data_IF_341214734381
#
_entry.id   IF_341214734381
#
_cell.length_a   1.000
_cell.length_b   1.000
_cell.length_c   1.000
_cell.angle_alpha   90.00
_cell.angle_beta   90.00
_cell.angle_gamma   90.00
#
_symmetry.space_group_name_H-M   'P 1'
#
loop_
_entity.id
_entity.type
_entity.pdbx_description
1 polymer ?
#
# COMPACT_ATOMS: atom_id res chain seq x y z
N UNK A 1 15.15 -8.90 14.20
CA UNK A 1 14.28 -8.43 15.09
C UNK A 1 14.08 -7.11 14.72
N UNK A 2 15.04 -6.15 14.04
CA UNK A 2 14.80 -4.68 14.03
C UNK A 2 13.48 -4.61 13.06
N UNK A 3 13.45 -4.98 11.66
CA UNK A 3 12.56 -5.03 10.38
C UNK A 3 11.18 -4.76 11.25
N UNK A 4 10.57 -5.65 12.08
CA UNK A 4 9.29 -5.79 12.57
C UNK A 4 8.69 -4.81 13.10
N UNK A 5 9.90 -4.20 14.43
CA UNK A 5 9.36 -2.86 14.84
C UNK A 5 9.61 -1.79 14.04
N UNK A 6 10.61 -1.62 13.32
CA UNK A 6 10.52 -0.78 12.07
C UNK A 6 9.33 -0.36 11.38
N UNK A 7 8.79 -1.58 11.03
CA UNK A 7 7.70 -1.86 10.17
C UNK A 7 6.33 -1.10 11.01
N UNK A 8 6.04 -1.28 12.19
CA UNK A 8 5.53 -1.02 13.14
C UNK A 8 5.18 0.83 13.62
N UNK A 9 6.39 0.75 13.46
CA UNK A 9 6.73 2.79 13.99
C UNK A 9 6.57 3.40 12.49
N UNK A 10 6.73 3.07 11.36
CA UNK A 10 6.79 3.32 10.25
C UNK A 10 5.80 3.03 9.13
N UNK A 11 4.71 2.40 9.44
CA UNK A 11 3.77 1.82 8.24
C UNK A 11 2.70 3.12 8.73
N UNK A 12 2.27 3.12 7.57
CA UNK A 12 0.91 4.66 7.68
C UNK A 12 0.09 3.61 6.70
N UNK A 13 -1.63 3.84 7.32
CA UNK A 13 -2.59 4.07 6.22
C UNK A 13 -2.36 5.26 5.27
N UNK A 14 -3.04 4.81 4.28
CA UNK A 14 -3.22 5.49 3.06
C UNK A 14 -4.42 5.44 2.00
N UNK A 15 -5.51 6.24 1.81
CA UNK A 15 -6.51 6.21 1.31
C UNK A 15 -6.78 7.06 0.15
N UNK A 16 -7.28 6.82 -0.78
CA UNK A 16 -7.76 7.79 -1.75
C UNK A 16 -8.23 9.04 -0.85
N UNK A 17 -7.90 10.24 -1.39
CA UNK A 17 -8.15 11.88 -0.54
C UNK A 17 -9.90 12.15 -1.21
N UNK A 18 -10.09 11.45 -2.03
CA UNK A 18 -12.06 11.57 -2.41
C UNK A 18 -12.45 10.97 -1.53
N UNK A 19 -12.04 10.21 -0.49
CA UNK A 19 -12.79 9.01 -0.12
C UNK A 19 -12.35 9.21 1.48
N UNK A 20 -11.34 9.82 1.98
CA UNK A 20 -10.73 10.28 3.51
C UNK A 20 -11.78 10.13 4.72
N UNK A 21 -12.37 11.02 4.32
CA UNK A 21 -13.88 11.55 5.02
C UNK A 21 -14.65 9.94 5.58
N UNK A 22 -14.73 9.47 4.36
CA UNK A 22 -15.74 8.28 4.96
C UNK A 22 -15.52 7.43 5.14
N UNK A 23 -13.80 7.06 4.85
CA UNK A 23 -13.24 6.20 5.81
C UNK A 23 -12.76 6.39 6.04
N UNK A 24 -12.48 7.44 7.32
CA UNK A 24 -12.29 7.91 8.38
C UNK A 24 -13.40 7.31 9.45
N UNK A 25 -14.35 7.72 9.29
CA UNK A 25 -15.39 7.70 9.83
C UNK A 25 -16.07 5.99 9.94
N UNK A 26 -16.05 5.48 8.55
CA UNK A 26 -16.09 3.42 8.61
C UNK A 26 -15.17 3.36 9.82
N UNK A 27 -13.67 3.35 9.79
CA UNK A 27 -12.93 3.17 10.73
C UNK A 27 -13.38 3.45 12.18
N UNK A 28 -13.50 4.42 12.54
CA UNK A 28 -14.38 4.84 13.58
C UNK A 28 -15.57 3.99 14.19
N UNK A 29 -16.30 3.32 13.24
CA UNK A 29 -17.65 3.12 13.50
C UNK A 29 -17.39 1.28 13.58
N UNK A 30 -16.28 0.87 13.14
CA UNK A 30 -16.52 -0.38 12.84
C UNK A 30 -16.33 -1.06 14.84
N UNK A 31 -16.93 -2.15 14.73
CA UNK A 31 -16.50 -3.07 16.20
C UNK A 31 -15.53 -3.85 16.32
N UNK A 32 -14.80 -4.58 17.09
CA UNK A 32 -13.89 -5.21 17.39
C UNK A 32 -13.93 -6.72 16.64
N UNK A 33 -15.34 -6.98 17.55
CA UNK A 33 -15.78 -8.29 16.87
C UNK A 33 -15.88 -8.78 15.59
N UNK A 34 -16.61 -7.48 14.74
CA UNK A 34 -16.67 -7.28 13.22
C UNK A 34 -15.36 -8.09 12.65
N UNK A 35 -14.29 -7.31 12.99
CA UNK A 35 -12.91 -7.49 12.70
C UNK A 35 -12.64 -8.85 13.06
N UNK A 36 -12.70 -9.56 13.84
CA UNK A 36 -12.42 -10.69 14.25
C UNK A 36 -13.50 -12.01 13.95
N UNK A 37 -14.30 -11.40 13.30
CA UNK A 37 -15.32 -12.74 12.32
C UNK A 37 -14.96 -12.18 10.91
N UNK A 38 -14.04 -11.79 10.44
CA UNK A 38 -14.02 -11.23 9.19
C UNK A 38 -12.05 -11.87 9.34
N UNK A 39 -11.47 -11.48 9.83
CA UNK A 39 -10.33 -12.09 9.96
C UNK A 39 -9.96 -13.64 10.54
N UNK A 40 -10.93 -14.45 11.06
CA UNK A 40 -10.68 -15.58 10.89
C UNK A 40 -11.67 -16.14 9.39
N UNK A 41 -12.58 -16.13 8.67
CA UNK A 41 -13.36 -15.96 7.37
C UNK A 41 -11.97 -16.32 6.40
N UNK A 42 -11.13 -15.04 6.59
CA UNK A 42 -9.94 -14.48 5.62
C UNK A 42 -8.86 -15.65 6.03
N UNK A 43 -8.49 -16.38 6.89
CA UNK A 43 -7.73 -16.99 6.96
C UNK A 43 -7.92 -18.66 7.14
N UNK A 44 -9.01 -18.82 6.42
CA UNK A 44 -9.89 -19.69 6.19
C UNK A 44 -9.61 -19.82 4.73
N UNK A 45 -9.50 -18.03 4.00
CA UNK A 45 -9.64 -18.65 2.74
C UNK A 45 -10.75 -18.06 1.92
N UNK A 46 -11.56 -17.75 2.92
CA UNK A 46 -12.42 -16.86 2.37
C UNK A 46 -12.51 -15.11 2.15
N UNK A 47 -12.57 -14.51 0.97
CA UNK A 47 -12.38 -13.09 0.71
C UNK A 47 -13.09 -12.31 0.83
N UNK A 48 -14.78 -12.93 0.35
CA UNK A 48 -15.79 -12.20 -0.53
C UNK A 48 -17.25 -12.11 0.79
N UNK A 49 -17.08 -12.92 1.33
CA UNK A 49 -18.58 -13.29 2.08
C UNK A 49 -18.88 -12.43 3.19
N UNK A 50 -19.71 -11.33 3.06
CA UNK A 50 -19.82 -10.42 4.24
C UNK A 50 -21.58 -11.12 5.21
N UNK A 51 -21.95 -11.00 5.99
CA UNK A 51 -22.72 -11.54 6.51
C UNK A 51 -23.67 -10.36 7.70
N UNK A 52 -22.97 -9.54 8.08
CA UNK A 52 -23.63 -8.64 8.24
C UNK A 52 -23.03 -6.76 7.87
N UNK A 53 -24.38 -6.00 8.15
CA UNK A 53 -23.32 -4.96 7.74
C UNK A 53 -22.38 -4.14 7.97
N UNK A 54 -21.79 -4.45 8.94
CA UNK A 54 -20.66 -3.83 9.91
C UNK A 54 -19.47 -5.05 9.02
N UNK A 55 -19.45 -6.19 8.60
CA UNK A 55 -18.87 -6.99 7.83
C UNK A 55 -18.21 -6.50 6.69
N UNK A 56 -19.30 -6.12 5.53
CA UNK A 56 -19.55 -5.48 4.53
C UNK A 56 -18.37 -4.02 4.58
N UNK A 57 -18.55 -3.52 5.84
CA UNK A 57 -17.81 -1.92 6.12
C UNK A 57 -16.50 -2.31 5.90
N UNK A 58 -15.67 -3.39 6.86
CA UNK A 58 -14.51 -4.25 7.08
C UNK A 58 -13.85 -4.79 5.43
N UNK A 59 -14.62 -5.33 5.02
CA UNK A 59 -14.48 -5.63 3.44
C UNK A 59 -14.20 -4.36 2.58
N UNK A 60 -14.86 -3.65 2.68
CA UNK A 60 -14.72 -1.98 1.76
C UNK A 60 -13.23 -1.24 2.18
N UNK A 61 -13.35 -1.03 3.84
CA UNK A 61 -12.27 -0.55 4.79
C UNK A 61 -10.91 -1.63 4.33
N UNK A 62 -10.60 -2.81 3.95
CA UNK A 62 -9.84 -3.59 3.27
C UNK A 62 -9.07 -3.50 2.10
N UNK A 63 -9.89 -2.76 1.11
CA UNK A 63 -10.22 -2.85 -0.27
C UNK A 63 -9.82 -1.07 -0.86
N UNK A 64 -9.74 -0.52 0.25
CA UNK A 64 -9.51 0.75 0.51
C UNK A 64 -8.46 1.68 0.67
N UNK A 65 -7.59 0.72 2.43
CA UNK A 65 -7.05 1.29 2.79
C UNK A 65 -6.05 0.72 2.22
N UNK A 66 -5.12 1.17 1.84
CA UNK A 66 -3.81 1.01 1.42
C UNK A 66 -2.66 1.02 2.54
N UNK A 67 -1.50 -0.22 2.88
CA UNK A 67 -0.58 0.28 4.01
C UNK A 67 0.10 0.68 3.06
N UNK A 68 0.91 1.98 3.22
CA UNK A 68 2.13 2.47 2.96
C UNK A 68 3.36 1.70 3.86
N UNK A 69 3.97 1.27 3.54
CA UNK A 69 5.18 0.93 3.96
C UNK A 69 6.63 1.50 3.97
N UNK A 70 6.68 3.18 3.73
CA UNK A 70 7.51 4.39 2.90
C UNK A 70 8.87 3.72 3.85
N UNK A 71 8.88 3.63 5.28
CA UNK A 71 9.73 3.55 5.45
C UNK A 71 10.64 2.24 5.69
N UNK A 72 9.98 1.32 5.66
CA UNK A 72 10.62 -0.08 5.52
C UNK A 72 11.40 -0.48 4.35
N UNK A 73 12.93 -0.77 4.86
CA UNK A 73 13.48 -0.54 3.94
C UNK A 73 13.18 -1.91 2.82
N UNK A 74 13.82 -1.72 1.64
CA UNK A 74 12.98 -2.60 0.34
C UNK A 74 11.40 -2.48 0.05
N UNK A 75 10.96 -1.52 0.68
CA UNK A 75 9.57 -1.54 0.41
C UNK A 75 9.16 -0.81 -0.98
N UNK A 76 8.20 -1.31 -2.53
CA UNK A 76 7.99 0.20 -3.31
C UNK A 76 7.75 1.23 -3.15
N UNK A 77 7.51 1.29 -2.01
CA UNK A 77 7.29 3.16 -1.20
C UNK A 77 9.00 3.88 -0.97
N UNK A 78 9.68 2.92 -0.30
CA UNK A 78 11.38 3.13 0.01
C UNK A 78 12.05 3.49 -1.78
N UNK A 79 11.91 2.55 -2.37
CA UNK A 79 12.62 2.71 -3.35
C UNK A 79 12.04 3.74 -4.09
N UNK A 80 10.93 4.32 -4.25
CA UNK A 80 10.09 5.51 -4.60
C UNK A 80 11.09 6.64 -4.05
N UNK A 81 10.58 6.28 -2.79
CA UNK A 81 11.69 7.84 -2.17
C UNK A 81 13.31 8.11 -2.63
N UNK A 82 13.99 7.08 -2.34
CA UNK A 82 15.54 6.76 -2.92
C UNK A 82 15.59 7.72 -4.36
N UNK A 83 14.45 6.85 -4.83
CA UNK A 83 14.74 7.35 -6.69
C UNK A 83 14.75 8.31 -6.31
N UNK A 84 13.80 9.31 -5.80
CA UNK A 84 13.33 10.83 -5.55
C UNK A 84 14.37 11.59 -5.07
N UNK A 85 14.88 11.02 -4.16
CA UNK A 85 16.08 11.65 -3.45
C UNK A 85 17.45 12.00 -4.31
N UNK A 86 17.84 10.85 -5.14
CA UNK A 86 18.60 10.96 -6.32
C UNK A 86 18.03 11.39 -7.37
N UNK A 87 17.02 11.98 -7.51
CA UNK A 87 16.94 12.62 -8.53
C UNK A 87 16.92 14.11 -8.50
N UNK A 88 16.74 14.92 -6.61
CA UNK A 88 16.98 15.98 -6.10
C UNK A 88 18.36 16.12 -6.19
N UNK A 89 19.22 15.19 -6.00
CA UNK A 89 20.52 15.38 -5.84
C UNK A 89 21.24 15.71 -7.36
N UNK A 90 20.56 15.20 -8.31
CA UNK A 90 21.02 15.51 -9.72
C UNK A 90 20.42 16.67 -10.30
N UNK A 91 19.57 16.99 -9.60
CA UNK A 91 19.13 18.63 -9.91
C UNK A 91 20.19 19.49 -9.25
N UNK A 92 20.20 19.10 -7.97
CA UNK A 92 20.40 20.79 -7.35
C UNK A 92 22.33 20.33 -7.72
N UNK A 93 23.18 19.11 -8.13
CA UNK A 93 24.34 19.55 -8.42
C UNK A 93 24.62 19.25 -9.96
N UNK A 94 23.38 19.93 -10.67
CA UNK A 94 23.47 20.43 -12.21
C UNK A 94 23.81 19.40 -12.96
N UNK A 95 24.09 18.11 -12.63
CA UNK A 95 23.99 17.35 -13.44
C UNK A 95 22.81 16.98 -14.41
N UNK A 96 23.05 16.76 -16.01
CA UNK A 96 22.30 17.18 -16.45
C UNK A 96 21.35 15.63 -16.93
N UNK A 97 20.08 15.09 -16.26
CA UNK A 97 19.74 14.16 -16.51
C UNK A 97 18.33 13.87 -17.47
N UNK A 98 18.86 12.74 -18.31
CA UNK A 98 18.34 12.08 -19.36
C UNK A 98 17.56 10.83 -19.00
N UNK A 99 16.03 10.61 -18.43
CA UNK A 99 15.85 9.18 -18.36
C UNK A 99 15.31 8.77 -19.41
N UNK A 100 15.59 7.91 -20.34
CA UNK A 100 15.25 6.87 -21.32
C UNK A 100 14.54 5.45 -20.41
N UNK A 101 13.25 5.22 -20.74
CA UNK A 101 12.87 3.87 -20.32
C UNK A 101 12.88 3.35 -21.40
N UNK A 102 13.58 2.70 -21.82
CA UNK A 102 13.89 1.56 -22.96
C UNK A 102 12.78 0.17 -22.35
N UNK A 103 11.82 0.57 -22.49
CA UNK A 103 10.35 -0.99 -22.11
C UNK A 103 10.39 -1.58 -24.10
N UNK A 104 11.83 -2.58 -23.58
CA UNK A 104 11.17 -3.25 -24.71
C UNK A 104 9.92 -4.17 -25.20
N UNK A 105 9.26 -4.18 -26.26
CA UNK A 105 8.23 -4.72 -26.60
C UNK A 105 8.55 -6.51 -26.33
N UNK A 106 8.00 -7.21 -25.36
CA UNK A 106 7.65 -8.56 -25.24
C UNK A 106 7.84 -9.50 -26.37
N UNK A 107 6.37 -8.76 -27.18
CA UNK A 107 6.42 -9.45 -28.30
C UNK A 107 7.23 -9.71 -29.32
N UNK A 108 8.54 -9.21 -29.45
CA UNK A 108 9.60 -9.63 -29.85
C UNK A 108 10.59 -10.01 -29.51
N UNK A 109 10.65 -10.48 -28.28
CA UNK A 109 11.48 -11.19 -27.77
C UNK A 109 12.01 -12.31 -28.15
N UNK A 110 13.43 -12.64 -29.01
CA UNK A 110 13.24 -14.00 -29.69
C UNK A 110 14.12 -14.95 -28.12
N UNK A 111 13.47 -14.59 -26.85
CA UNK A 111 13.80 -15.31 -25.95
C UNK A 111 12.92 -15.85 -24.98
N UNK A 112 11.54 -15.64 -26.03
CA UNK A 112 10.17 -16.27 -24.88
C UNK A 112 9.95 -16.99 -26.05
#
# INVERSE_FOLDING_TARGET
MWQRRSTALHTKLKTSRSNFQSIASDLASVSESAIEAVLDRVSHGDHATANSNEERTVLKLMREVSLISAKVPGSAASHTTMCNEIRGLMFDLGLPCFYLTINPADVYNPLV
#
